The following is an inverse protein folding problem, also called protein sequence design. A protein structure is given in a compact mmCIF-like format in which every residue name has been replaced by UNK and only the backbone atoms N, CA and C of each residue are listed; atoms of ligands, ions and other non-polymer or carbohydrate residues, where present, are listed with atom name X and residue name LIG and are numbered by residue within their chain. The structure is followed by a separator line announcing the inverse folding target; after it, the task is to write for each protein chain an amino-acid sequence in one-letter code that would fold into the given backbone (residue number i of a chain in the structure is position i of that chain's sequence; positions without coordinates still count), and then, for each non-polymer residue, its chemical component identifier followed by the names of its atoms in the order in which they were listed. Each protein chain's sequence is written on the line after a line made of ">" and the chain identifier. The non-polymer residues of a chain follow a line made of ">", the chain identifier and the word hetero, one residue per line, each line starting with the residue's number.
data_IF_472037655728
#
_entry.id   IF_472037655728
#
_cell.length_a   1.000
_cell.length_b   1.000
_cell.length_c   1.000
_cell.angle_alpha   90.00
_cell.angle_beta   90.00
_cell.angle_gamma   90.00
#
_symmetry.space_group_name_H-M   'P 1'
#
loop_
_entity.id
_entity.type
_entity.pdbx_description
1 polymer ?
#
# COMPACT_ATOMS: atom_id res chain seq x y z
N UNK A 1 17.39 -0.82 -21.94
CA UNK A 1 16.36 -1.66 -21.10
C UNK A 1 16.20 -1.32 -19.64
N UNK A 2 15.74 -0.84 -19.07
CA UNK A 2 15.31 -0.57 -17.32
C UNK A 2 14.76 -1.45 -16.65
N UNK A 3 15.50 -2.03 -15.93
CA UNK A 3 14.89 -2.85 -14.69
C UNK A 3 14.53 -1.89 -13.25
N UNK A 4 13.01 -2.41 -12.79
CA UNK A 4 12.21 -1.73 -12.48
C UNK A 4 12.45 -2.58 -10.88
N UNK A 5 11.84 -1.94 -9.85
CA UNK A 5 11.80 -2.79 -9.08
C UNK A 5 10.40 -2.98 -8.37
N UNK A 6 9.69 -4.00 -8.19
CA UNK A 6 8.22 -3.69 -7.67
C UNK A 6 8.02 -4.62 -6.95
N UNK A 7 6.81 -4.15 -5.66
CA UNK A 7 6.91 -3.96 -4.78
C UNK A 7 4.76 -4.50 -4.77
N UNK A 8 4.51 -6.05 -4.25
CA UNK A 8 3.14 -5.90 -3.98
C UNK A 8 2.32 -5.70 -3.30
N UNK A 9 1.59 -5.62 -2.41
CA UNK A 9 0.68 -4.82 -0.97
C UNK A 9 -0.77 -5.30 -0.99
N UNK A 10 -1.12 -5.92 -0.04
CA UNK A 10 -2.18 -6.63 0.17
C UNK A 10 -2.92 -5.74 0.87
N UNK A 11 -4.36 -5.37 0.90
CA UNK A 11 -4.98 -3.93 1.10
C UNK A 11 -6.22 -4.22 0.53
N UNK A 12 -7.04 -3.77 1.03
CA UNK A 12 -7.22 -3.23 2.64
C UNK A 12 -7.08 -4.51 3.52
N UNK A 13 -6.89 -3.93 4.58
CA UNK A 13 -7.03 -4.97 5.48
C UNK A 13 -8.54 -5.91 5.68
N UNK A 14 -7.83 -6.94 5.80
CA UNK A 14 -8.69 -8.24 5.48
C UNK A 14 -8.31 -9.02 4.67
N UNK A 15 -7.71 -8.36 3.26
CA UNK A 15 -7.03 -9.18 1.97
C UNK A 15 -6.26 -9.72 2.24
N UNK A 16 -6.29 -11.03 1.74
CA UNK A 16 -5.19 -12.36 1.98
C UNK A 16 -4.19 -12.11 3.40
N UNK A 17 -3.46 -11.96 3.44
CA UNK A 17 -2.09 -12.05 4.33
C UNK A 17 -2.72 -10.47 5.02
N UNK A 18 -3.21 -9.86 4.91
CA UNK A 18 -3.21 -8.45 5.44
C UNK A 18 -3.99 -8.37 6.88
N UNK A 19 -4.22 -8.31 8.30
CA UNK A 19 -5.17 -8.42 8.88
C UNK A 19 -5.17 -7.27 10.34
N UNK A 20 -6.20 -6.84 10.80
CA UNK A 20 -6.05 -6.28 12.24
C UNK A 20 -5.99 -6.80 13.10
N UNK A 21 -6.19 -6.05 14.46
CA UNK A 21 -6.07 -6.81 16.10
C UNK A 21 -7.57 -6.28 16.37
N UNK A 22 -7.52 -5.27 15.55
CA UNK A 22 -9.46 -4.60 15.94
C UNK A 22 -10.63 -5.05 14.77
N UNK A 23 -11.33 -5.86 15.39
CA UNK A 23 -12.99 -5.38 14.42
C UNK A 23 -13.34 -3.88 13.82
N UNK A 24 -12.83 -2.90 14.28
CA UNK A 24 -13.34 -1.45 14.07
C UNK A 24 -12.98 -1.03 12.60
N UNK A 25 -11.56 -1.50 12.61
CA UNK A 25 -10.83 -1.01 11.03
C UNK A 25 -11.12 -2.00 10.31
N UNK A 26 -12.30 -3.06 9.94
CA UNK A 26 -12.85 -3.64 8.99
C UNK A 26 -13.97 -2.06 8.26
N UNK A 27 -14.08 -1.12 8.80
CA UNK A 27 -14.80 -0.16 8.07
C UNK A 27 -13.75 0.85 6.83
N UNK A 28 -14.62 -0.08 5.87
CA UNK A 28 -13.20 0.18 4.73
C UNK A 28 -13.79 0.94 3.75
N UNK A 29 -13.13 2.24 3.28
CA UNK A 29 -13.25 3.17 2.51
C UNK A 29 -11.74 3.67 1.62
N UNK A 30 -12.07 4.17 0.35
CA UNK A 30 -11.33 4.67 -0.72
C UNK A 30 -10.15 5.16 0.25
N UNK A 31 -10.55 6.62 1.09
CA UNK A 31 -9.92 7.50 1.59
C UNK A 31 -8.85 6.48 2.48
N UNK A 32 -9.33 5.60 3.32
CA UNK A 32 -8.38 4.86 4.37
C UNK A 32 -7.52 3.85 3.78
N UNK A 33 -7.86 2.95 2.80
CA UNK A 33 -7.10 2.43 2.17
C UNK A 33 -6.12 3.12 1.30
N UNK A 34 -6.38 4.74 0.78
CA UNK A 34 -5.26 5.16 0.32
C UNK A 34 -3.94 5.94 1.42
N UNK A 35 -4.79 5.89 2.83
CA UNK A 35 -3.86 6.68 3.75
C UNK A 35 -3.33 5.33 4.12
N UNK A 36 -3.73 4.26 4.50
CA UNK A 36 -3.05 3.23 5.46
C UNK A 36 -2.31 3.03 4.04
N UNK A 37 -1.86 3.15 2.79
CA UNK A 37 -1.37 2.54 1.54
C UNK A 37 0.52 4.06 1.61
N UNK A 38 -0.15 4.86 2.08
CA UNK A 38 1.19 5.70 1.89
C UNK A 38 1.77 5.75 3.75
N UNK A 39 1.00 5.62 4.50
CA UNK A 39 1.25 5.32 5.77
C UNK A 39 2.25 3.70 5.67
N UNK A 40 1.70 2.66 4.86
CA UNK A 40 2.88 1.53 4.63
C UNK A 40 3.92 1.96 3.71
N UNK A 41 4.23 3.03 2.60
CA UNK A 41 4.72 3.21 1.97
C UNK A 41 6.01 4.05 2.80
N UNK A 42 5.92 5.22 3.48
CA UNK A 42 6.40 5.62 4.59
C UNK A 42 6.97 4.97 5.21
N UNK A 43 6.86 4.00 5.82
CA UNK A 43 7.42 3.02 7.09
C UNK A 43 8.34 2.17 5.96
N UNK A 44 7.92 1.50 5.13
CA UNK A 44 8.63 0.75 4.26
C UNK A 44 10.14 1.36 3.69
N UNK A 45 9.85 2.76 3.72
CA UNK A 45 10.84 3.56 2.78
C UNK A 45 11.84 3.85 4.04
N UNK A 46 11.31 3.67 5.28
CA UNK A 46 12.77 4.08 6.33
C UNK A 46 13.26 2.50 6.82
N UNK A 47 13.03 1.70 6.55
CA UNK A 47 13.53 0.63 6.33
C UNK A 47 14.18 0.16 5.06
N UNK A 48 13.80 0.74 4.52
CA UNK A 48 14.83 0.29 3.25
C UNK A 48 15.48 1.78 1.99
N UNK A 49 15.96 2.64 2.82
CA UNK A 49 16.34 3.72 2.85
C UNK A 49 16.97 4.27 1.46
N UNK A 50 18.02 2.75 0.84
CA UNK A 50 18.21 2.66 -0.50
C UNK A 50 17.45 2.60 -1.65
N UNK A 51 16.10 3.20 -1.70
CA UNK A 51 14.97 3.44 -2.69
C UNK A 51 14.70 4.34 -2.89
N UNK A 52 14.59 5.30 -1.90
CA UNK A 52 14.16 6.75 -1.56
C UNK A 52 14.70 7.81 -3.01
N UNK A 53 15.72 7.59 -3.30
CA UNK A 53 16.13 8.20 -5.05
C UNK A 53 15.39 7.32 -5.91
N UNK A 54 14.85 6.56 -6.23
CA UNK A 54 14.04 6.06 -7.35
C UNK A 54 13.04 6.96 -7.55
N UNK A 55 12.76 6.35 -9.05
CA UNK A 55 11.57 7.22 -9.37
C UNK A 55 10.03 6.30 -8.74
N UNK A 56 9.19 6.76 -8.13
CA UNK A 56 7.76 6.08 -8.17
C UNK A 56 7.06 6.36 -8.42
N UNK A 57 6.45 4.59 -9.12
CA UNK A 57 5.12 4.96 -9.70
C UNK A 57 4.30 3.76 -9.06
N UNK A 58 2.52 4.65 -9.05
CA UNK A 58 1.75 3.59 -8.46
C UNK A 58 0.96 3.33 -9.42
N UNK A 59 0.44 1.91 -9.50
CA UNK A 59 -0.35 1.30 -10.42
C UNK A 59 -1.23 0.55 -9.09
N UNK A 60 -2.34 0.02 -9.49
CA UNK A 60 -3.86 0.06 -9.08
C UNK A 60 -4.58 -1.28 -9.90
N UNK A 61 -5.28 -2.16 -9.44
CA UNK A 61 -6.32 -2.93 -10.03
C UNK A 61 -7.36 -1.92 -9.73
N UNK A 62 -8.68 -2.53 -10.44
CA UNK A 62 -10.17 -2.07 -10.28
C UNK A 62 -10.94 -1.57 -9.12
N UNK A 63 -10.28 -2.26 -7.84
CA UNK A 63 -10.62 -2.27 -6.57
C UNK A 63 -9.89 -1.12 -5.56
N UNK A 64 -8.91 -0.44 -6.41
CA UNK A 64 -7.95 0.87 -6.24
C UNK A 64 -8.71 2.17 -6.46
N UNK A 65 -9.48 1.98 -7.28
CA UNK A 65 -10.62 3.00 -8.17
C UNK A 65 -11.86 3.23 -8.04
N UNK A 66 -12.23 2.42 -6.55
CA UNK A 66 -13.72 3.25 -6.52
C UNK A 66 -13.85 4.16 -4.79
N UNK A 67 -14.49 5.26 -5.32
CA UNK A 67 -14.79 6.34 -4.60
C UNK A 67 -13.96 6.89 -3.47
#
# INVERSE_FOLDING_TARGET
>A
MGVANIIFVDKPVGTEFSYAKSLEVYNISGTLVAAELYEFLQKWLKVHPKFLTNSLHVMGDSWVQLS
#
